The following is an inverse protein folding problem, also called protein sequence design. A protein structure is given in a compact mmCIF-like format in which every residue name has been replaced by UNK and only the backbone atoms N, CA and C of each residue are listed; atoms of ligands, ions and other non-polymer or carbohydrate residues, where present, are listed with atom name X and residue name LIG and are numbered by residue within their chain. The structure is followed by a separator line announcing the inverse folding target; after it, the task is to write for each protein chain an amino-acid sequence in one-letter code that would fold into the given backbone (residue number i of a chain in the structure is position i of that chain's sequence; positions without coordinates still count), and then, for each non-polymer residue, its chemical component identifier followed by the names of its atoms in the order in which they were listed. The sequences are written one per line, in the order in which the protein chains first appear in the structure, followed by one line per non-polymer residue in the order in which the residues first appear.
data_IF_365839673036
#
_entry.id   IF_365839673036
#
_cell.length_a   1.000
_cell.length_b   1.000
_cell.length_c   1.000
_cell.angle_alpha   90.00
_cell.angle_beta   90.00
_cell.angle_gamma   90.00
#
_symmetry.space_group_name_H-M   'P 1'
#
loop_
_entity.id
_entity.type
_entity.pdbx_description
1 polymer ?
#
# COMPACT_ATOMS: atom_id res chain seq x y z
N UNK A 1 -1.68 -16.57 3.20
CA UNK A 1 -1.42 -16.85 1.61
C UNK A 1 -0.56 -15.58 0.87
N UNK A 2 -1.87 -14.68 1.28
CA UNK A 2 -1.29 -13.31 -0.07
C UNK A 2 0.12 -12.85 0.09
N UNK A 3 0.85 -12.90 1.83
CA UNK A 3 2.16 -11.97 1.72
C UNK A 3 2.92 -12.73 1.32
N UNK A 4 2.85 -14.18 0.16
CA UNK A 4 4.05 -15.12 -0.01
C UNK A 4 3.42 -15.01 -1.62
N UNK A 5 2.33 -14.01 -1.98
CA UNK A 5 2.18 -14.31 -3.46
C UNK A 5 2.36 -12.79 -3.35
N UNK A 6 2.34 -11.84 -2.97
CA UNK A 6 3.01 -10.39 -2.95
C UNK A 6 4.86 -10.44 -2.89
N UNK A 7 5.16 -11.61 -2.13
CA UNK A 7 6.83 -11.98 -2.59
C UNK A 7 7.18 -12.09 -4.36
N UNK A 8 6.39 -13.01 -4.53
CA UNK A 8 6.28 -13.52 -5.94
C UNK A 8 6.20 -12.51 -7.29
N UNK A 9 5.06 -11.75 -6.84
CA UNK A 9 4.67 -11.05 -8.15
C UNK A 9 5.68 -9.88 -8.40
N UNK A 10 5.40 -9.79 -9.63
CA UNK A 10 6.10 -8.89 -10.61
C UNK A 10 5.55 -7.17 -10.35
N UNK A 11 4.75 -7.40 -10.33
CA UNK A 11 3.80 -5.92 -9.97
C UNK A 11 3.96 -5.54 -8.65
N UNK A 12 3.36 -4.38 -8.50
CA UNK A 12 2.82 -3.79 -6.89
C UNK A 12 1.08 -3.84 -6.52
N UNK A 13 0.66 -4.52 -7.40
CA UNK A 13 -1.20 -4.32 -7.50
C UNK A 13 -1.56 -6.01 -6.36
N UNK A 14 -0.82 -6.39 -5.99
CA UNK A 14 -1.59 -7.56 -5.00
C UNK A 14 -0.72 -6.98 -3.89
N UNK A 15 0.29 -6.30 -3.90
CA UNK A 15 0.53 -5.10 -2.45
C UNK A 15 -0.33 -4.26 -1.99
N UNK A 16 -1.05 -3.63 -2.98
CA UNK A 16 -2.03 -2.63 -2.84
C UNK A 16 -3.08 -3.06 -2.21
N UNK A 17 -3.50 -4.20 -3.04
CA UNK A 17 -4.73 -4.85 -2.53
C UNK A 17 -4.78 -6.05 -1.07
N UNK A 18 -3.39 -5.97 -0.91
CA UNK A 18 -3.53 -6.57 0.71
C UNK A 18 -3.24 -4.70 1.51
N UNK A 19 -2.77 -3.55 1.08
CA UNK A 19 -2.76 -2.39 1.85
C UNK A 19 -4.42 -2.15 2.10
N UNK A 20 -5.00 -2.57 0.69
CA UNK A 20 -7.01 -2.18 1.12
C UNK A 20 -7.32 -2.83 2.41
N UNK A 21 -6.92 -3.89 2.25
CA UNK A 21 -7.66 -4.95 3.65
C UNK A 21 -6.65 -4.23 4.85
N UNK A 22 -5.93 -3.69 4.93
CA UNK A 22 -5.55 -2.73 5.88
C UNK A 22 -5.77 -1.65 6.80
N UNK A 23 -5.97 -0.94 5.49
CA UNK A 23 -6.72 0.34 5.50
C UNK A 23 -8.34 -0.16 5.98
N UNK A 24 -8.94 -1.27 5.36
CA UNK A 24 -10.46 -1.80 5.75
C UNK A 24 -10.20 -2.22 7.69
N UNK A 25 -8.90 -2.36 7.98
CA UNK A 25 -8.90 -2.96 9.40
C UNK A 25 -8.40 -1.58 10.42
N UNK A 26 -8.16 -0.51 9.78
CA UNK A 26 -7.93 0.61 10.35
C UNK A 26 -6.17 0.15 10.94
N UNK A 27 -5.53 -0.41 10.68
CA UNK A 27 -3.98 -1.14 10.44
C UNK A 27 -2.96 -0.16 9.83
N UNK A 28 -3.54 1.39 9.80
CA UNK A 28 -2.79 2.61 8.54
C UNK A 28 -1.34 2.34 8.40
N UNK A 29 -0.89 1.99 9.34
CA UNK A 29 0.58 1.82 10.22
C UNK A 29 1.13 0.68 9.08
N UNK A 30 0.38 -0.10 8.83
CA UNK A 30 0.54 -2.22 7.97
C UNK A 30 0.56 -1.12 6.68
N UNK A 31 -0.45 -0.85 6.70
CA UNK A 31 -1.18 -0.41 5.40
C UNK A 31 -0.26 0.62 4.29
N UNK A 32 0.27 1.81 5.05
CA UNK A 32 1.46 2.65 4.82
C UNK A 32 2.92 2.12 4.39
N UNK A 33 3.05 1.55 5.04
CA UNK A 33 4.61 0.44 4.65
C UNK A 33 4.24 -0.13 3.41
N UNK A 34 3.41 -1.48 3.70
CA UNK A 34 2.72 -1.97 2.45
C UNK A 34 2.56 -1.15 1.04
N UNK A 35 2.01 -0.07 1.25
CA UNK A 35 1.79 1.03 -0.38
C UNK A 35 3.15 1.43 -0.67
N UNK A 36 4.13 1.82 0.14
CA UNK A 36 5.02 2.18 -0.16
C UNK A 36 5.81 1.17 -0.97
N UNK A 37 5.92 -0.14 -0.12
CA UNK A 37 6.37 -1.07 -1.00
C UNK A 37 6.03 -1.49 -2.71
N UNK A 38 4.93 -1.21 -2.64
CA UNK A 38 3.88 -1.61 -3.97
C UNK A 38 4.28 -0.27 -4.95
N UNK A 39 4.79 1.07 -4.20
CA UNK A 39 5.51 2.11 -5.52
C UNK A 39 6.49 2.22 -5.51
N UNK A 40 7.44 1.16 -4.24
CA UNK A 40 8.70 1.13 -4.73
C UNK A 40 9.35 -0.10 -5.83
N UNK A 41 8.20 -0.94 -6.14
CA UNK A 41 8.29 -2.33 -7.03
C UNK A 41 7.80 -1.30 -8.21
N UNK A 42 7.07 -0.52 -8.67
CA UNK A 42 6.15 -0.29 -9.82
C UNK A 42 5.34 -1.50 -10.10
N UNK A 43 5.13 -0.79 -11.50
CA UNK A 43 4.75 -1.62 -12.31
C UNK A 43 3.08 -1.96 -12.33
N UNK A 44 2.83 -0.70 -11.59
CA UNK A 44 1.10 -0.79 -10.77
C UNK A 44 0.13 -0.62 -12.00
N UNK A 45 -0.63 -0.92 -12.17
CA UNK A 45 -1.72 -1.17 -12.79
C UNK A 45 -2.80 0.51 -12.59
N UNK A 46 -2.67 0.66 -11.44
CA UNK A 46 -3.68 2.28 -10.79
C UNK A 46 -2.03 2.88 -10.17
N UNK A 47 -0.82 3.61 -10.59
CA UNK A 47 0.00 4.27 -9.73
C UNK A 47 -0.65 5.12 -8.61
N UNK A 48 -1.65 6.23 -9.54
CA UNK A 48 -2.31 7.29 -9.08
C UNK A 48 -2.72 6.79 -7.34
N UNK A 49 -4.13 5.77 -8.07
CA UNK A 49 -4.56 5.34 -7.03
C UNK A 49 -3.93 4.62 -5.47
N UNK A 50 -2.91 4.49 -5.91
CA UNK A 50 -1.79 3.61 -4.59
C UNK A 50 -0.92 4.95 -4.01
N UNK A 51 -0.78 5.95 -4.48
CA UNK A 51 -0.41 7.33 -4.44
C UNK A 51 -1.89 8.20 -3.31
N UNK A 52 -2.83 8.17 -3.91
CA UNK A 52 -3.64 8.55 -3.13
C UNK A 52 -3.86 7.65 -1.48
N UNK A 53 -4.08 6.03 -1.85
CA UNK A 53 -4.26 5.84 -0.46
C UNK A 53 -3.24 6.04 0.56
N UNK A 54 -2.19 6.08 -0.23
CA UNK A 54 -0.73 5.96 1.16
C UNK A 54 -0.76 7.36 1.43
N UNK A 55 -1.50 8.51 0.55
CA UNK A 55 -1.85 9.56 1.22
C UNK A 55 -2.67 9.90 2.64
N UNK A 56 -4.32 8.66 2.31
CA UNK A 56 -5.09 9.17 3.52
C UNK A 56 -4.09 8.11 4.45
N UNK A 57 -3.50 7.10 4.48
CA UNK A 57 -2.80 6.64 5.32
C UNK A 57 -2.12 7.38 6.26
N UNK A 58 -1.52 8.12 5.52
CA UNK A 58 -0.21 9.37 6.29
C UNK A 58 -1.22 10.02 7.05
N UNK A 59 -2.23 10.99 6.24
CA UNK A 59 -3.46 11.29 7.12
C UNK A 59 -4.23 11.20 7.88
N UNK A 60 -4.11 9.76 8.31
CA UNK A 60 -4.62 9.10 9.25
C UNK A 60 -3.91 9.07 10.59
N UNK A 61 -2.86 8.66 10.12
CA UNK A 61 -1.28 8.30 11.12
C UNK A 61 -1.55 9.69 11.75
N UNK A 62 -1.62 11.00 11.16
CA UNK A 62 -1.12 12.31 11.71
C UNK A 62 0.47 12.43 11.05
N UNK A 63 1.30 12.06 10.28
CA UNK A 63 2.20 12.05 9.70
C UNK A 63 2.14 12.17 8.14
N UNK A 64 1.78 13.76 8.22
CA UNK A 64 1.90 14.86 6.89
C UNK A 64 3.38 14.81 6.65
N UNK A 65 4.31 13.92 5.74
CA UNK A 65 5.18 14.70 5.34
C UNK A 65 5.99 15.74 5.57
N UNK A 66 7.01 15.57 6.47
CA UNK A 66 7.92 16.58 6.20
C UNK A 66 8.72 17.27 4.77
#
# INVERSE_FOLDING_TARGET
MLQFLCRKSISGDIDVNLAMRHLASHEWGRARVILERALAKGRLSEPEQARILLQEARDRLGVRGA
#
